data_IF_606022103792
#
_entry.id   IF_606022103792
#
_cell.length_a   1.000
_cell.length_b   1.000
_cell.length_c   1.000
_cell.angle_alpha   90.00
_cell.angle_beta   90.00
_cell.angle_gamma   90.00
#
_symmetry.space_group_name_H-M   'P 1'
#
loop_
_entity.id
_entity.type
_entity.pdbx_description
1 polymer ?
#
# COMPACT_ATOMS: atom_id res chain seq x y z
N UNK A 1 18.59 2.91 3.33
CA UNK A 1 17.48 3.50 3.72
C UNK A 1 16.36 3.02 3.18
N UNK A 2 15.65 1.68 3.34
CA UNK A 2 14.88 1.46 2.31
C UNK A 2 13.09 1.88 2.70
N UNK A 3 12.76 2.27 1.54
CA UNK A 3 11.67 3.00 1.01
C UNK A 3 10.33 2.19 1.50
N UNK A 4 10.41 1.26 1.78
CA UNK A 4 9.18 -0.01 1.54
C UNK A 4 8.95 -0.45 2.74
N UNK A 5 8.13 -1.20 2.89
CA UNK A 5 7.41 -1.85 4.69
C UNK A 5 6.79 -3.45 3.56
N UNK A 6 6.98 -4.35 4.42
CA UNK A 6 6.06 -5.38 4.63
C UNK A 6 5.54 -6.12 5.76
N UNK A 7 4.58 -6.30 6.16
CA UNK A 7 4.33 -7.34 7.02
C UNK A 7 2.64 -7.89 7.01
N UNK A 8 2.87 -9.20 7.91
CA UNK A 8 1.87 -9.75 7.66
C UNK A 8 0.71 -10.30 8.67
N UNK A 9 -0.25 -10.39 8.82
CA UNK A 9 -1.17 -10.52 10.06
C UNK A 9 -1.67 -12.61 10.12
N UNK A 10 -1.98 -12.15 11.30
CA UNK A 10 -2.48 -13.82 12.20
C UNK A 10 -3.36 -14.70 10.89
N UNK A 11 -3.92 -14.12 9.83
CA UNK A 11 -4.86 -14.96 9.26
C UNK A 11 -3.77 -15.28 7.58
N UNK A 12 -2.18 -14.43 7.81
CA UNK A 12 -1.14 -14.87 6.66
C UNK A 12 -1.49 -13.85 5.63
N UNK A 13 -2.58 -12.67 5.84
CA UNK A 13 -3.04 -11.83 4.60
C UNK A 13 -1.40 -10.86 4.61
N UNK A 14 -0.98 -10.45 3.30
CA UNK A 14 -0.12 -9.44 2.93
C UNK A 14 -0.03 -8.15 3.00
N UNK A 15 0.82 -7.14 3.64
CA UNK A 15 0.76 -5.95 3.88
C UNK A 15 1.64 -5.77 3.15
N UNK A 16 1.88 -4.65 1.83
CA UNK A 16 2.87 -3.72 1.79
C UNK A 16 2.49 -2.26 1.57
N UNK A 17 3.36 -1.16 2.09
CA UNK A 17 3.59 0.18 1.68
C UNK A 17 5.13 0.94 0.90
N UNK A 18 4.84 1.73 0.44
CA UNK A 18 5.43 2.37 -0.59
C UNK A 18 4.83 3.63 -1.14
N UNK A 19 5.46 4.36 -2.19
CA UNK A 19 5.03 5.39 -3.04
C UNK A 19 4.55 4.51 -4.34
N UNK A 20 3.52 5.19 -5.16
CA UNK A 20 3.21 5.58 -6.54
C UNK A 20 3.64 6.27 -6.87
N UNK A 21 3.46 6.32 -8.65
CA UNK A 21 3.53 7.46 -9.23
C UNK A 21 2.90 7.57 -10.65
N UNK A 22 2.22 8.85 -11.12
CA UNK A 22 1.82 8.80 -12.11
C UNK A 22 0.01 8.94 -12.16
N UNK A 23 -0.79 9.43 -13.20
CA UNK A 23 -2.27 9.84 -12.96
C UNK A 23 -3.04 8.74 -12.16
N UNK A 24 -2.89 7.27 -12.82
CA UNK A 24 -3.35 5.65 -11.73
C UNK A 24 -2.43 5.06 -11.19
N UNK A 25 -2.51 4.28 -10.83
CA UNK A 25 -0.99 3.20 -10.89
C UNK A 25 -2.22 1.86 -9.86
N UNK A 26 -2.25 0.99 -10.82
CA UNK A 26 -2.66 -0.34 -10.31
C UNK A 26 -2.23 -1.39 -9.74
N UNK A 27 -3.05 -1.90 -8.14
CA UNK A 27 -2.31 -2.37 -7.42
C UNK A 27 -2.89 -4.03 -7.44
N UNK A 28 -4.05 -4.05 -8.93
CA UNK A 28 -4.43 -5.61 -8.91
C UNK A 28 -2.93 -6.53 -9.72
N UNK A 29 -2.50 -7.25 -8.86
CA UNK A 29 -1.47 -8.71 -9.63
C UNK A 29 -2.42 -9.05 -10.68
N UNK A 30 -3.32 -9.57 -10.53
CA UNK A 30 -3.86 -9.94 -11.74
C UNK A 30 -4.37 -9.35 -12.57
N UNK A 31 -5.82 -10.32 -13.71
CA UNK A 31 -6.07 -9.43 -14.83
C UNK A 31 -6.81 -8.05 -14.53
N UNK A 32 -7.17 -7.92 -13.16
CA UNK A 32 -8.31 -6.92 -12.98
C UNK A 32 -7.51 -5.91 -12.78
N UNK A 33 -8.20 -4.90 -12.38
CA UNK A 33 -7.49 -3.17 -12.25
C UNK A 33 -8.33 -2.74 -10.83
N UNK A 34 -6.76 -2.55 -9.75
CA UNK A 34 -7.63 -1.98 -8.99
C UNK A 34 -6.76 -0.37 -8.88
N UNK A 35 -7.07 0.52 -9.51
CA UNK A 35 -6.28 1.65 -9.66
C UNK A 35 -6.46 2.78 -8.62
N UNK A 36 -5.26 3.34 -8.10
CA UNK A 36 -5.79 4.45 -7.47
C UNK A 36 -5.11 5.71 -8.05
N UNK A 37 -5.99 6.87 -7.95
CA UNK A 37 -5.85 7.72 -8.54
C UNK A 37 -4.51 9.04 -8.15
N UNK A 38 -4.13 9.31 -9.00
CA UNK A 38 -3.16 10.29 -8.09
C UNK A 38 -2.98 11.80 -9.15
N UNK A 39 -2.70 12.88 -8.47
CA UNK A 39 -2.99 14.36 -9.37
C UNK A 39 -2.14 14.77 -9.24
N UNK A 40 -0.57 14.73 -8.28
CA UNK A 40 0.53 15.42 -8.92
C UNK A 40 1.76 14.65 -7.54
N UNK A 41 3.16 14.79 -8.06
CA UNK A 41 4.23 14.03 -6.82
C UNK A 41 3.99 12.82 -6.73
N UNK A 42 4.46 12.24 -5.51
CA UNK A 42 4.44 10.67 -5.37
C UNK A 42 3.21 10.02 -3.98
N UNK A 43 2.69 9.51 -3.78
CA UNK A 43 1.62 9.59 -2.76
C UNK A 43 1.74 8.40 -2.27
N UNK A 44 2.01 7.90 -0.61
CA UNK A 44 1.75 6.73 0.12
C UNK A 44 0.70 5.44 -0.28
N UNK A 45 1.10 4.60 -0.78
CA UNK A 45 -0.14 3.54 -0.65
C UNK A 45 0.16 2.37 0.18
N UNK A 46 -0.89 1.96 0.99
CA UNK A 46 -1.01 0.56 1.20
C UNK A 46 -1.93 -0.73 0.41
N UNK A 47 -1.41 -1.52 0.44
CA UNK A 47 -1.64 -2.54 -0.22
C UNK A 47 -2.30 -3.82 0.63
N UNK A 48 -3.13 -4.45 0.48
CA UNK A 48 -3.66 -5.70 1.48
C UNK A 48 -3.79 -6.66 0.01
N UNK A 49 -3.12 -8.34 0.55
CA UNK A 49 -3.44 -8.87 -0.19
C UNK A 49 -3.88 -10.50 0.29
N UNK A 50 -4.37 -11.17 -0.13
CA UNK A 50 -4.64 -12.63 0.38
C UNK A 50 -3.18 -13.65 0.58
N UNK A 51 -3.28 -14.47 1.56
CA UNK A 51 -2.01 -15.62 1.45
C UNK A 51 -1.56 -15.98 0.05
N UNK A 52 -2.65 -15.76 -0.93
CA UNK A 52 -2.43 -16.87 -2.40
C UNK A 52 -1.83 -15.28 -2.99
N UNK A 53 -1.53 -13.83 -2.29
CA UNK A 53 -1.25 -13.05 -3.30
C UNK A 53 -2.43 -11.84 -4.30
N UNK A 54 -3.82 -12.49 -3.93
CA UNK A 54 -4.69 -12.58 -5.06
C UNK A 54 -4.97 -10.52 -4.28
N UNK A 55 -5.51 -9.88 -4.94
CA UNK A 55 -5.82 -8.31 -4.53
C UNK A 55 -7.08 -8.43 -3.64
N UNK A 56 -6.83 -8.05 -2.52
CA UNK A 56 -8.30 -7.51 -1.31
C UNK A 56 -8.49 -5.77 -1.65
N UNK A 57 -7.49 -5.23 -1.52
CA UNK A 57 -7.76 -3.67 -1.61
C UNK A 57 -6.36 -2.90 -1.62
N UNK A 58 -6.68 -1.85 -2.24
CA UNK A 58 -5.15 -0.54 -1.79
C UNK A 58 -6.04 0.62 -1.37
N UNK A 59 -5.63 1.31 -0.67
CA UNK A 59 -5.71 2.59 -0.13
C UNK A 59 -4.31 3.65 0.03
N UNK A 60 -4.58 5.11 -0.48
CA UNK A 60 -3.87 5.97 -0.89
C UNK A 60 -3.69 7.13 0.06
N UNK A 61 -2.69 7.39 0.78
CA UNK A 61 -2.63 8.77 1.76
C UNK A 61 -1.43 9.63 0.98
N UNK A 62 -1.55 10.39 1.34
CA UNK A 62 -0.71 11.86 0.54
C UNK A 62 -1.34 13.49 0.32
N UNK A 63 -1.05 13.98 -0.36
CA UNK A 63 -1.18 15.34 -0.73
C UNK A 63 -0.74 16.15 -1.89
N UNK A 64 -0.86 17.53 -1.49
CA UNK A 64 0.60 17.65 -2.57
C UNK A 64 1.69 18.09 -2.26
N UNK A 65 2.80 17.05 -2.99
CA UNK A 65 4.41 16.74 -2.62
C UNK A 65 4.65 15.25 -3.16
N UNK A 66 5.50 15.14 -2.46
CA UNK A 66 6.53 13.55 -2.78
C UNK A 66 6.26 12.95 -1.05
N UNK A 67 5.49 12.19 -1.12
CA UNK A 67 5.18 11.10 0.28
C UNK A 67 5.29 9.74 -0.25
N UNK A 68 6.24 9.68 0.87
CA UNK A 68 7.04 8.02 1.10
C UNK A 68 6.56 7.10 1.99
N UNK A 69 5.49 6.18 1.98
CA UNK A 69 5.64 5.14 3.00
C UNK A 69 6.84 4.39 3.25
N UNK A 70 6.92 4.38 4.88
CA UNK A 70 8.56 3.84 5.40
C UNK A 70 8.49 2.59 5.82
N UNK A 71 7.37 2.48 6.63
CA UNK A 71 7.35 1.12 7.64
C UNK A 71 5.81 0.84 7.81
N UNK A 72 5.44 -0.44 8.04
CA UNK A 72 4.05 -0.93 8.55
C UNK A 72 4.24 -1.59 9.04
N UNK A 73 3.12 -1.76 10.22
CA UNK A 73 3.25 -2.81 11.06
C UNK A 73 1.12 -3.59 11.19
N UNK A 74 1.49 -4.46 11.89
CA UNK A 74 -0.34 -4.98 11.66
C UNK A 74 -0.71 -5.47 13.19
N UNK A 75 -1.68 -5.50 13.61
CA UNK A 75 -1.98 -6.25 14.84
C UNK A 75 -2.77 -6.90 14.98
N UNK A 76 -2.82 -8.03 16.10
CA UNK A 76 -3.80 -9.35 15.98
C UNK A 76 -5.36 -8.78 15.85
N UNK A 77 -5.43 -7.79 15.75
CA UNK A 77 -6.94 -7.18 16.18
C UNK A 77 -7.24 -7.09 14.22
N UNK A 78 -6.18 -7.07 13.47
CA UNK A 78 -6.44 -6.86 11.69
C UNK A 78 -6.05 -5.14 11.87
N UNK A 79 -5.95 -4.33 12.39
CA UNK A 79 -5.27 -3.01 12.05
C UNK A 79 -3.92 -2.96 11.66
N UNK A 80 -4.36 -1.83 10.39
CA UNK A 80 -2.42 -1.54 10.03
C UNK A 80 -2.35 -0.45 10.52
N UNK A 81 -0.85 -0.14 11.13
CA UNK A 81 -0.33 1.12 10.70
C UNK A 81 1.13 1.59 9.59
N UNK A 82 0.92 2.61 9.19
CA UNK A 82 1.93 2.91 8.30
C UNK A 82 2.42 4.35 8.84
N UNK A 83 3.90 4.72 8.71
CA UNK A 83 4.64 6.00 9.38
C UNK A 83 5.20 6.17 7.54
N UNK A 84 5.41 7.35 7.33
CA UNK A 84 5.91 8.28 6.68
C UNK A 84 5.91 9.66 6.58
N UNK A 85 6.35 10.09 5.57
CA UNK A 85 6.00 11.66 5.37
C UNK A 85 5.94 12.56 3.92
#
# INVERSE_FOLDING_TARGET
MDRLGIDVDASGNVFTTGYYTGSVADFDPGSGVAGLPHVNGEDIFVLKLTTAGNFVWAKSMGGDGNENGKSLKTDNAGNVYTTGF
#
